data_IF_755708851961
#
_entry.id   IF_755708851961
#
_cell.length_a   1.000
_cell.length_b   1.000
_cell.length_c   1.000
_cell.angle_alpha   90.00
_cell.angle_beta   90.00
_cell.angle_gamma   90.00
#
_symmetry.space_group_name_H-M   'P 1'
#
loop_
_entity.id
_entity.type
_entity.pdbx_description
1 polymer ?
#
# COMPACT_ATOMS: atom_id res chain seq x y z
N UNK A 1 -8.42 -53.13 33.56
CA UNK A 1 -9.25 -52.31 33.46
C UNK A 1 -8.75 -50.97 33.84
N UNK A 2 -8.13 -50.55 33.40
CA UNK A 2 -7.37 -48.83 33.81
C UNK A 2 -6.64 -48.51 32.30
N UNK A 3 -7.05 -47.23 32.51
CA UNK A 3 -6.43 -46.21 31.04
C UNK A 3 -8.13 -46.08 29.87
N UNK A 4 -8.85 -45.44 30.56
CA UNK A 4 -9.48 -44.93 29.12
C UNK A 4 -9.92 -43.11 30.07
N UNK A 5 -9.94 -42.56 31.18
CA UNK A 5 -10.27 -41.74 32.08
C UNK A 5 -9.24 -40.14 31.11
N UNK A 6 -8.15 -40.39 30.68
CA UNK A 6 -6.97 -39.14 30.45
C UNK A 6 -7.43 -37.97 29.85
N UNK A 7 -8.27 -37.92 28.35
CA UNK A 7 -8.68 -37.64 27.33
C UNK A 7 -9.62 -36.45 27.34
N UNK A 8 -10.67 -36.36 28.35
CA UNK A 8 -11.16 -35.28 28.53
C UNK A 8 -11.08 -33.91 28.98
N UNK A 9 -9.67 -34.45 29.67
CA UNK A 9 -8.92 -32.87 31.19
C UNK A 9 -8.05 -32.57 29.66
N UNK A 10 -7.44 -32.86 29.04
CA UNK A 10 -6.45 -32.53 27.91
C UNK A 10 -7.36 -31.37 27.03
N UNK A 11 -8.15 -31.57 26.47
CA UNK A 11 -9.07 -31.06 25.89
C UNK A 11 -9.61 -29.54 26.85
N UNK A 12 -10.02 -29.68 27.79
CA UNK A 12 -10.37 -28.71 28.59
C UNK A 12 -9.00 -28.05 29.33
N UNK A 13 -8.01 -28.25 29.51
CA UNK A 13 -6.80 -27.24 29.38
C UNK A 13 -6.26 -26.91 28.38
N UNK A 14 -6.58 -26.67 27.39
CA UNK A 14 -6.53 -26.38 26.12
C UNK A 14 -6.96 -24.73 25.93
N UNK A 15 -8.19 -24.51 26.42
CA UNK A 15 -9.52 -23.73 25.89
C UNK A 15 -8.72 -22.41 27.28
N UNK A 16 -7.87 -22.53 28.25
CA UNK A 16 -7.88 -21.48 29.00
C UNK A 16 -6.40 -20.90 29.05
N UNK A 17 -5.95 -21.14 28.16
CA UNK A 17 -4.76 -20.50 27.46
C UNK A 17 -4.47 -19.24 26.36
N UNK A 18 -5.42 -19.27 25.74
CA UNK A 18 -5.45 -18.24 24.38
C UNK A 18 -6.04 -16.68 25.19
N UNK A 19 -5.22 -16.49 25.37
CA UNK A 19 -5.48 -14.64 25.98
C UNK A 19 -5.86 -14.29 24.89
N UNK A 20 -7.78 -13.57 24.62
CA UNK A 20 -7.66 -13.07 23.13
C UNK A 20 -6.43 -12.00 22.93
N UNK A 21 -6.08 -12.18 21.20
CA UNK A 21 -5.50 -10.73 20.78
C UNK A 21 -6.30 -9.82 20.66
N UNK A 22 -6.09 -8.66 22.15
CA UNK A 22 -6.88 -7.73 22.01
C UNK A 22 -6.61 -6.62 21.13
N UNK A 23 -6.78 -5.95 20.05
CA UNK A 23 -6.15 -5.89 18.88
C UNK A 23 -6.47 -4.04 19.78
N UNK A 24 -5.57 -3.32 19.38
CA UNK A 24 -5.42 -2.09 20.22
C UNK A 24 -6.76 -0.90 19.10
N UNK A 25 -7.11 -0.28 19.55
CA UNK A 25 -7.46 1.09 18.16
C UNK A 25 -6.84 1.43 17.43
N UNK A 26 -7.69 1.58 16.20
CA UNK A 26 -6.44 1.99 14.80
C UNK A 26 -5.90 3.35 15.79
N UNK A 27 -4.09 3.05 15.43
CA UNK A 27 -2.96 4.02 15.02
C UNK A 27 -3.34 5.09 14.20
N UNK A 28 -2.69 6.63 14.13
CA UNK A 28 -2.40 7.29 13.31
C UNK A 28 -0.93 6.78 12.63
N UNK A 29 -1.15 6.90 11.49
CA UNK A 29 -0.16 7.01 10.17
C UNK A 29 0.25 7.77 9.67
N UNK A 30 1.41 7.95 9.25
CA UNK A 30 1.86 9.27 8.83
C UNK A 30 3.37 8.69 7.89
N UNK A 31 4.13 9.54 7.36
CA UNK A 31 4.97 9.46 6.77
C UNK A 31 5.87 9.84 5.45
N UNK A 32 6.40 9.50 4.55
CA UNK A 32 6.98 9.75 3.30
C UNK A 32 7.00 8.43 2.31
N UNK A 33 6.74 8.58 1.32
CA UNK A 33 6.67 7.66 0.11
C UNK A 33 7.56 7.90 -1.30
N UNK A 34 9.20 7.86 -1.47
CA UNK A 34 9.47 8.31 -2.27
C UNK A 34 9.35 7.03 -3.44
N UNK A 35 9.36 7.53 -4.55
CA UNK A 35 9.30 6.46 -5.78
C UNK A 35 10.37 6.59 -6.65
N UNK A 36 10.83 5.61 -7.64
CA UNK A 36 11.32 5.71 -9.02
C UNK A 36 10.71 5.07 -10.27
N UNK A 37 10.33 4.98 -10.73
CA UNK A 37 9.74 4.45 -12.28
C UNK A 37 10.57 3.82 -12.92
N UNK A 38 9.99 2.63 -12.84
CA UNK A 38 11.60 1.45 -13.85
C UNK A 38 10.77 1.89 -15.09
N UNK A 39 12.35 2.59 -16.28
CA UNK A 39 12.10 3.00 -16.79
C UNK A 39 11.71 1.87 -18.00
N UNK A 40 12.21 0.89 -17.99
CA UNK A 40 12.12 -0.83 -18.61
C UNK A 40 10.79 -1.23 -18.39
N UNK A 41 10.21 -1.13 -17.59
CA UNK A 41 8.75 -1.52 -17.30
C UNK A 41 7.45 -0.70 -18.36
N UNK A 42 7.89 0.12 -18.82
CA UNK A 42 6.86 1.36 -19.89
C UNK A 42 6.18 1.13 -20.41
N UNK A 43 5.14 0.18 -20.62
CA UNK A 43 4.27 0.13 -21.77
C UNK A 43 3.08 0.94 -22.45
N UNK A 44 2.98 2.43 -22.98
CA UNK A 44 2.13 2.62 -23.19
C UNK A 44 1.66 2.63 -24.64
N UNK A 45 -0.10 2.55 -24.35
CA UNK A 45 -1.19 2.12 -25.41
C UNK A 45 -1.78 3.95 -25.43
N UNK A 46 -1.50 4.03 -26.84
CA UNK A 46 -2.82 5.41 -27.31
C UNK A 46 -4.21 4.69 -28.10
N UNK A 47 -5.61 5.40 -27.44
CA UNK A 47 -6.56 5.00 -28.73
C UNK A 47 -7.51 6.37 -28.29
N UNK A 48 -7.39 6.89 -29.28
CA UNK A 48 -8.05 8.56 -29.65
C UNK A 48 -6.89 9.58 -29.11
N UNK A 49 -7.52 10.02 -27.73
CA UNK A 49 -7.27 11.24 -26.45
C UNK A 49 -6.87 10.85 -25.32
N UNK A 50 -6.68 9.54 -25.37
CA UNK A 50 -6.34 8.95 -24.25
C UNK A 50 -5.33 8.14 -24.38
N UNK A 51 -4.46 8.10 -23.51
CA UNK A 51 -2.97 7.36 -22.97
C UNK A 51 -3.33 6.36 -21.53
N UNK A 52 -3.16 5.16 -22.35
CA UNK A 52 -2.58 4.24 -21.06
C UNK A 52 -1.33 3.47 -20.91
N UNK A 53 -1.20 3.46 -19.57
CA UNK A 53 0.37 3.05 -19.18
C UNK A 53 0.44 2.01 -18.82
N UNK A 54 0.67 1.17 -18.18
CA UNK A 54 1.50 -0.49 -17.59
C UNK A 54 2.53 0.34 -17.28
N UNK A 55 3.47 0.22 -15.93
CA UNK A 55 4.54 0.26 -15.31
C UNK A 55 4.58 -0.10 -14.34
N UNK A 56 5.85 -0.54 -13.55
CA UNK A 56 6.51 0.06 -12.41
C UNK A 56 7.03 0.53 -11.56
N UNK A 57 7.37 0.70 -10.21
CA UNK A 57 8.55 1.09 -9.77
C UNK A 57 9.00 0.91 -8.54
N UNK A 58 10.26 1.16 -8.50
CA UNK A 58 10.52 1.09 -6.26
C UNK A 58 10.42 2.05 -6.14
N UNK A 59 9.75 1.75 -4.72
CA UNK A 59 9.47 2.93 -3.54
C UNK A 59 9.95 2.57 -1.99
N UNK A 60 10.29 3.85 -1.41
CA UNK A 60 10.97 3.72 -0.09
C UNK A 60 10.02 4.52 0.87
N UNK A 61 9.74 3.98 1.76
CA UNK A 61 8.97 4.18 2.83
C UNK A 61 9.64 4.75 4.04
N UNK A 62 9.33 6.05 4.83
CA UNK A 62 9.39 6.14 6.55
C UNK A 62 8.30 6.82 6.89
N UNK A 63 8.54 7.10 7.82
CA UNK A 63 7.31 6.93 8.50
C UNK A 63 6.89 5.84 9.80
N UNK A 64 5.78 5.88 9.79
CA UNK A 64 4.84 4.42 9.95
C UNK A 64 5.19 3.67 9.47
N UNK A 65 5.28 3.37 8.33
CA UNK A 65 6.01 2.14 7.48
C UNK A 65 7.41 2.16 7.16
N UNK A 66 8.51 1.92 7.68
CA UNK A 66 9.54 2.27 7.38
C UNK A 66 10.45 0.95 6.31
N UNK A 67 10.29 0.91 5.32
CA UNK A 67 10.88 -0.13 4.59
C UNK A 67 10.98 0.25 2.70
N UNK A 68 10.79 -0.52 2.06
CA UNK A 68 11.11 -0.94 1.04
C UNK A 68 9.66 -1.70 0.08
N UNK A 69 9.46 -0.84 -1.38
CA UNK A 69 8.34 -1.68 -1.93
C UNK A 69 8.86 -1.76 -3.53
N UNK A 70 8.34 -2.96 -4.29
CA UNK A 70 8.11 -3.05 -5.42
C UNK A 70 6.68 -2.21 -6.05
N UNK A 71 6.54 -1.96 -6.89
CA UNK A 71 4.90 -1.53 -7.11
C UNK A 71 4.49 -1.42 -8.48
N UNK A 72 3.79 -2.20 -8.59
CA UNK A 72 2.85 -1.86 -9.96
C UNK A 72 1.84 -0.98 -10.52
N UNK A 73 1.86 -0.17 -11.56
CA UNK A 73 0.78 0.58 -11.44
C UNK A 73 -0.06 0.74 -13.04
N UNK A 74 -1.06 1.41 -12.98
CA UNK A 74 -1.76 1.88 -14.43
C UNK A 74 -2.16 3.33 -14.26
N UNK A 75 -1.70 4.06 -15.22
CA UNK A 75 -2.37 5.39 -15.37
C UNK A 75 -2.93 4.91 -16.69
N UNK A 76 -4.31 6.07 -16.73
CA UNK A 76 -5.24 6.55 -17.64
C UNK A 76 -4.80 8.42 -18.08
N UNK A 77 -4.51 8.70 -18.62
CA UNK A 77 -4.18 10.06 -19.17
C UNK A 77 -5.28 10.43 -20.07
N UNK A 78 -5.80 11.41 -19.94
CA UNK A 78 -6.94 12.18 -20.76
C UNK A 78 -6.51 13.38 -21.08
N UNK A 79 -6.41 13.31 -22.49
CA UNK A 79 -5.91 14.77 -22.86
C UNK A 79 -7.19 15.78 -23.22
N UNK A 80 -6.85 16.74 -22.35
CA UNK A 80 -8.19 18.12 -22.17
C UNK A 80 -8.23 18.99 -23.10
N UNK A 81 -6.44 19.74 -23.28
CA UNK A 81 -5.99 20.78 -24.09
C UNK A 81 -4.96 19.77 -24.49
N UNK A 82 -3.94 20.95 -25.62
CA UNK A 82 -2.94 20.56 -26.38
C UNK A 82 -1.96 20.26 -24.93
N UNK A 83 -2.42 20.99 -23.97
CA UNK A 83 -0.83 21.18 -23.16
C UNK A 83 -1.95 20.82 -21.49
N UNK A 84 -2.50 20.33 -21.83
CA UNK A 84 -3.45 19.48 -20.49
C UNK A 84 -3.64 18.71 -20.43
N UNK A 85 -3.30 17.04 -19.22
CA UNK A 85 -3.44 16.02 -19.23
C UNK A 85 -4.28 15.79 -18.14
N UNK A 86 -5.37 15.03 -17.87
CA UNK A 86 -6.01 14.59 -16.52
C UNK A 86 -5.24 12.87 -16.30
N UNK A 87 -4.83 12.73 -15.39
CA UNK A 87 -4.23 11.28 -15.13
C UNK A 87 -4.94 10.82 -13.74
N UNK A 88 -5.49 9.53 -14.05
CA UNK A 88 -5.79 8.89 -13.04
C UNK A 88 -4.63 7.36 -12.59
N UNK A 89 -4.36 7.33 -11.73
CA UNK A 89 -3.33 5.97 -11.19
C UNK A 89 -4.31 5.40 -10.47
N UNK A 90 -3.86 3.80 -10.56
CA UNK A 90 -4.05 2.39 -10.00
C UNK A 90 -3.05 1.84 -9.44
N UNK A 91 -3.01 1.53 -8.17
CA UNK A 91 -1.62 0.16 -8.60
C UNK A 91 -1.41 -0.58 -7.02
N UNK A 92 -0.63 -1.67 -7.10
CA UNK A 92 -0.51 -2.48 -5.96
C UNK A 92 0.63 -1.68 -5.61
N UNK A 93 1.15 -1.41 -4.22
CA UNK A 93 2.46 -1.67 -3.43
C UNK A 93 2.57 -3.30 -3.08
N UNK A 94 3.63 -3.28 -3.35
CA UNK A 94 4.50 -4.80 -2.63
C UNK A 94 5.79 -4.52 -2.07
N UNK A 95 5.18 -4.36 -0.58
CA UNK A 95 5.82 -3.38 0.52
C UNK A 95 6.70 -4.66 1.20
N UNK A 96 7.87 -4.49 1.55
CA UNK A 96 8.52 -5.27 2.83
C UNK A 96 9.09 -4.19 3.84
N UNK A 97 9.17 -4.83 5.08
CA UNK A 97 9.78 -4.00 6.28
C UNK A 97 8.83 -3.68 7.11
N UNK A 98 9.40 -2.84 8.12
CA UNK A 98 8.29 -2.59 9.63
C UNK A 98 7.13 -1.74 9.77
N UNK A 99 6.61 -1.94 10.36
CA UNK A 99 5.18 -1.02 10.54
C UNK A 99 5.35 -1.68 12.13
N UNK A 100 5.22 -0.51 13.16
CA UNK A 100 5.36 -0.05 14.52
C UNK A 100 6.22 -0.84 15.14
N UNK A 101 7.15 -1.31 15.27
CA UNK A 101 8.03 -2.70 15.25
C UNK A 101 7.90 -3.63 15.55
N UNK A 102 6.91 -4.25 13.98
CA UNK A 102 6.52 -5.37 13.44
C UNK A 102 7.17 -5.66 12.06
N UNK A 103 7.70 -6.62 11.59
CA UNK A 103 8.66 -6.97 10.51
C UNK A 103 7.79 -7.92 9.64
N UNK A 104 7.08 -7.54 8.35
CA UNK A 104 7.20 -8.31 7.70
C UNK A 104 6.78 -7.73 6.10
N UNK A 105 5.79 -8.47 5.39
CA UNK A 105 4.81 -7.80 4.10
C UNK A 105 3.76 -7.30 4.53
N UNK A 106 3.43 -6.17 3.40
CA UNK A 106 2.23 -5.74 2.64
C UNK A 106 2.04 -5.91 1.26
N UNK A 107 0.60 -5.86 0.93
CA UNK A 107 0.34 -5.36 0.31
C UNK A 107 -0.58 -4.02 0.29
N UNK A 108 -0.87 -2.76 -0.36
CA UNK A 108 -1.16 -1.69 0.01
C UNK A 108 -1.88 -1.79 -1.83
N UNK A 109 -3.21 -1.36 -1.74
CA UNK A 109 -3.42 -0.39 -2.92
C UNK A 109 -3.73 0.58 -2.49
N UNK A 110 -3.32 1.34 -4.11
CA UNK A 110 -3.52 3.09 -4.00
C UNK A 110 -4.27 3.31 -5.34
N UNK A 111 -5.11 4.47 -5.54
CA UNK A 111 -5.40 4.99 -6.50
C UNK A 111 -5.51 6.13 -6.24
N UNK A 112 -5.21 7.02 -7.39
CA UNK A 112 -4.68 8.79 -6.98
C UNK A 112 -4.94 9.53 -8.64
N UNK A 113 -4.99 10.56 -8.21
CA UNK A 113 -4.93 11.51 -9.73
C UNK A 113 -4.22 12.62 -9.94
N UNK A 114 -3.93 13.28 -10.75
CA UNK A 114 -2.95 14.74 -11.08
C UNK A 114 -3.10 15.10 -12.45
N UNK A 115 -3.07 16.73 -12.24
CA UNK A 115 -3.50 17.37 -13.98
C UNK A 115 -1.88 17.55 -14.25
N UNK A 116 -1.22 17.44 -15.68
CA UNK A 116 0.40 17.92 -16.14
C UNK A 116 -0.18 18.21 -17.24
N UNK A 117 1.63 18.58 -17.88
CA UNK A 117 1.33 18.41 -19.11
C UNK A 117 1.94 17.63 -20.21
N UNK A 118 1.98 16.68 -19.25
CA UNK A 118 2.41 15.25 -20.31
C UNK A 118 1.86 14.31 -19.38
N UNK A 119 2.02 13.02 -20.24
CA UNK A 119 1.50 11.63 -19.57
C UNK A 119 2.23 10.81 -18.81
N UNK A 120 2.55 11.05 -17.55
CA UNK A 120 3.60 10.63 -16.60
C UNK A 120 3.84 11.33 -15.30
N UNK A 121 4.63 10.82 -14.56
CA UNK A 121 4.70 12.10 -13.32
C UNK A 121 5.75 13.50 -14.40
N UNK A 122 5.34 14.49 -13.84
CA UNK A 122 6.39 15.49 -14.18
C UNK A 122 6.31 16.82 -13.08
N UNK A 123 7.26 17.42 -12.95
CA UNK A 123 7.57 18.46 -12.29
C UNK A 123 6.49 19.55 -12.02
N UNK A 124 6.27 19.85 -11.19
CA UNK A 124 5.10 20.98 -10.59
C UNK A 124 3.65 20.43 -10.37
N UNK A 125 3.96 19.29 -10.88
CA UNK A 125 2.57 18.28 -10.77
C UNK A 125 2.51 18.23 -9.17
N UNK A 126 0.96 18.20 -8.72
CA UNK A 126 0.60 17.31 -7.52
C UNK A 126 -0.12 16.10 -7.59
N UNK A 127 0.54 14.75 -6.99
CA UNK A 127 -0.41 13.72 -7.02
C UNK A 127 -1.56 13.56 -5.43
N UNK A 128 -2.63 13.33 -5.97
CA UNK A 128 -3.55 13.50 -4.74
C UNK A 128 -3.50 11.82 -4.65
N UNK A 129 -3.99 11.34 -3.46
CA UNK A 129 -5.14 9.64 -3.45
C UNK A 129 -5.36 9.28 -2.43
N UNK A 130 -5.57 7.93 -2.57
CA UNK A 130 -6.05 6.99 -0.89
C UNK A 130 -5.14 5.78 -1.34
N UNK A 131 -4.63 5.47 -0.23
CA UNK A 131 -3.94 3.96 -0.05
C UNK A 131 -5.07 3.03 0.75
N UNK A 132 -4.78 1.52 0.50
CA UNK A 132 -5.25 0.54 1.65
C UNK A 132 -4.63 -0.58 1.95
N UNK A 133 -4.36 -1.32 2.83
CA UNK A 133 -3.43 -2.62 2.74
C UNK A 133 -4.95 -3.53 2.75
N UNK A 134 -4.05 -4.39 1.92
CA UNK A 134 -5.14 -5.45 1.24
C UNK A 134 -5.06 -6.83 1.92
N UNK A 135 -3.83 -6.96 1.84
CA UNK A 135 -3.22 -8.45 2.56
C UNK A 135 -2.12 -8.24 3.44
N UNK A 136 -1.39 -8.94 4.39
CA UNK A 136 -0.40 -8.85 5.22
C UNK A 136 0.66 -10.63 5.06
N UNK A 137 2.06 -10.01 5.72
CA UNK A 137 2.25 -11.40 5.85
C UNK A 137 3.16 -11.27 6.57
N UNK A 138 4.10 -12.61 7.18
CA UNK A 138 4.85 -12.58 8.53
C UNK A 138 4.27 -12.01 10.19
N UNK A 139 4.78 -11.52 10.92
CA UNK A 139 4.16 -10.61 11.56
C UNK A 139 2.75 -9.58 11.45
N UNK A 140 2.93 -8.96 10.31
CA UNK A 140 2.27 -8.05 9.52
C UNK A 140 0.77 -8.50 8.97
N UNK A 141 0.54 -9.98 9.42
CA UNK A 141 -0.24 -10.66 8.23
C UNK A 141 -1.79 -10.36 8.99
N UNK A 142 -1.98 -9.92 10.08
CA UNK A 142 -3.56 -9.08 10.77
C UNK A 142 -3.61 -7.61 11.20
N UNK A 143 -2.26 -7.15 9.72
CA UNK A 143 -2.42 -5.91 9.94
C UNK A 143 -3.44 -5.05 9.12
N UNK A 144 -4.02 -4.17 8.92
CA UNK A 144 -4.93 -3.76 8.54
C UNK A 144 -4.98 -2.15 8.34
N UNK A 145 -5.35 -1.21 7.33
CA UNK A 145 -4.89 0.55 7.39
C UNK A 145 -5.52 1.04 6.16
N UNK A 146 -5.73 2.37 6.11
CA UNK A 146 -6.29 3.24 5.04
C UNK A 146 -6.05 4.38 5.11
N UNK A 147 -5.59 5.46 4.35
CA UNK A 147 -5.60 6.55 4.31
C UNK A 147 -5.16 7.45 3.34
N UNK A 148 -4.78 8.70 2.83
CA UNK A 148 -4.26 9.64 1.61
C UNK A 148 -2.87 9.64 1.92
N UNK A 149 -2.74 10.34 0.29
CA UNK A 149 -1.07 10.51 -0.26
C UNK A 149 -1.18 11.78 -0.58
N UNK A 150 -0.44 12.45 -1.07
CA UNK A 150 -0.08 14.12 -1.28
C UNK A 150 1.44 14.18 -1.69
N UNK A 151 1.73 15.20 -2.81
CA UNK A 151 2.51 15.25 -2.94
C UNK A 151 3.48 15.61 -4.57
N UNK A 152 4.03 16.20 -4.91
CA UNK A 152 5.17 16.18 -6.38
C UNK A 152 5.08 14.94 -6.71
N UNK A 153 5.59 14.57 -7.75
CA UNK A 153 6.14 13.44 -8.41
C UNK A 153 7.26 13.05 -7.73
N UNK A 154 7.60 11.45 -7.53
CA UNK A 154 8.83 11.10 -6.89
C UNK A 154 8.67 11.00 -5.16
N UNK A 155 7.88 12.70 -4.74
CA UNK A 155 8.38 12.36 -3.29
C UNK A 155 6.67 12.88 -2.79
N UNK A 156 6.05 11.74 -1.91
CA UNK A 156 5.02 11.89 -1.54
C UNK A 156 4.76 12.01 0.04
N UNK A 157 3.55 12.79 0.64
CA UNK A 157 3.45 12.18 1.73
C UNK A 157 2.34 11.99 2.60
N UNK A 158 2.33 10.66 2.84
CA UNK A 158 1.24 9.80 3.57
C UNK A 158 0.77 10.33 4.55
N UNK A 159 -0.97 10.15 4.90
CA UNK A 159 -1.67 10.13 6.41
C UNK A 159 -2.86 9.00 6.48
N UNK A 160 -2.65 8.64 7.28
CA UNK A 160 -3.82 8.11 7.54
C UNK A 160 -4.17 7.15 9.03
N UNK A 161 -4.25 5.81 8.86
CA UNK A 161 -5.12 5.17 10.21
C UNK A 161 -4.45 3.50 9.82
N UNK A 162 -3.60 2.51 10.80
CA UNK A 162 -3.20 1.72 10.40
C UNK A 162 -3.75 0.72 12.45
N UNK A 163 -4.44 -0.49 11.97
CA UNK A 163 -4.35 -1.18 12.82
C UNK A 163 -3.72 -2.77 12.99
N UNK A 164 -3.02 -3.06 14.41
CA UNK A 164 -2.31 -4.39 14.44
C UNK A 164 -2.82 -4.86 15.45
N UNK A 165 -2.83 -5.95 15.30
CA UNK A 165 -3.69 -6.82 16.05
C UNK A 165 -2.62 -7.99 17.18
#
# INVERSE_FOLDING_TARGET
MKKLLALPLVAAALIVGASPAMAGPPEDAAGTWEYQVIPGSVVPRTAGNNTFIAAAEDGQFTGTFEGWSYDTFSLICHRKAPDVVDINVKGDIYFTGDVMDQSGTLTMRFVGKMTSTNCGPADGATWTGTWTIIDGGGELADVHGHGTWTGPAYHLTYAGQVHVS
#
